data_IF_265554994552
#
_entry.id   IF_265554994552
#
_cell.length_a   1.000
_cell.length_b   1.000
_cell.length_c   1.000
_cell.angle_alpha   90.00
_cell.angle_beta   90.00
_cell.angle_gamma   90.00
#
_symmetry.space_group_name_H-M   'P 1'
#
loop_
_entity.id
_entity.type
_entity.pdbx_description
1 polymer ?
#
# COMPACT_ATOMS: atom_id res chain seq x y z
N UNK A 1 -28.54 27.03 8.83
CA UNK A 1 -27.90 25.99 9.46
C UNK A 1 -28.35 24.68 9.41
N UNK A 2 -28.07 23.68 8.78
CA UNK A 2 -28.20 22.60 7.67
C UNK A 2 -28.15 22.75 6.12
N UNK A 3 -26.67 23.06 6.01
CA UNK A 3 -26.59 23.19 4.32
C UNK A 3 -24.79 23.05 4.01
N UNK A 4 -24.28 22.85 4.64
CA UNK A 4 -22.81 23.07 4.42
C UNK A 4 -22.26 22.11 5.20
N UNK A 5 -22.29 20.83 4.41
CA UNK A 5 -21.20 19.68 4.94
C UNK A 5 -21.14 18.82 3.99
N UNK A 6 -21.11 18.82 3.04
CA UNK A 6 -20.72 17.95 1.54
C UNK A 6 -20.16 17.94 0.69
N UNK A 7 -18.87 18.98 0.93
CA UNK A 7 -17.66 19.14 0.35
C UNK A 7 -16.24 19.29 0.45
N UNK A 8 -16.16 18.28 1.55
CA UNK A 8 -14.81 17.75 2.31
C UNK A 8 -14.37 16.59 1.60
N UNK A 9 -14.78 16.05 1.12
CA UNK A 9 -14.50 14.39 0.69
C UNK A 9 -13.74 15.01 -0.92
N UNK A 10 -12.52 15.71 -0.95
CA UNK A 10 -11.54 15.93 -2.22
C UNK A 10 -9.86 16.10 -1.63
N UNK A 11 -9.42 16.37 -0.26
CA UNK A 11 -8.77 16.48 0.42
C UNK A 11 -7.45 15.53 0.02
N UNK A 12 -7.18 14.29 -0.45
CA UNK A 12 -6.40 13.49 -0.63
C UNK A 12 -6.06 13.38 -2.22
N UNK A 13 -6.59 14.06 -3.01
CA UNK A 13 -5.99 13.76 -4.46
C UNK A 13 -6.21 15.27 -5.00
N UNK A 14 -6.17 16.76 -4.64
CA UNK A 14 -6.60 18.05 -4.88
C UNK A 14 -5.36 18.93 -4.00
N UNK A 15 -3.97 18.45 -3.68
CA UNK A 15 -3.08 19.11 -2.99
C UNK A 15 -1.75 19.42 -3.41
N UNK A 16 -1.85 18.98 -4.62
CA UNK A 16 -0.35 20.06 -5.83
C UNK A 16 -1.03 20.45 -7.04
N UNK A 17 -1.82 20.81 -6.87
CA UNK A 17 -1.91 21.77 -8.60
C UNK A 17 -2.17 23.39 -8.15
N UNK A 18 -0.84 24.27 -7.28
CA UNK A 18 -0.75 25.41 -7.54
C UNK A 18 0.66 25.65 -6.77
N UNK A 19 1.57 26.07 -7.74
CA UNK A 19 2.57 26.66 -7.43
C UNK A 19 3.63 26.96 -8.69
N UNK A 20 3.40 27.02 -10.09
CA UNK A 20 4.35 27.44 -10.79
C UNK A 20 3.34 28.79 -11.76
N UNK A 21 3.08 29.99 -11.12
CA UNK A 21 3.30 30.62 -11.80
C UNK A 21 4.42 31.21 -12.54
N UNK A 22 5.20 31.11 -13.44
CA UNK A 22 6.16 32.21 -14.17
C UNK A 22 5.76 32.02 -16.01
N UNK A 23 5.62 33.01 -16.20
CA UNK A 23 5.49 32.87 -17.24
C UNK A 23 6.30 32.87 -18.40
N UNK A 24 6.61 32.08 -19.48
CA UNK A 24 7.18 31.93 -21.00
C UNK A 24 6.76 30.76 -21.63
N UNK A 25 6.54 30.81 -23.22
CA UNK A 25 5.63 30.24 -23.77
C UNK A 25 6.97 28.79 -24.20
N UNK A 26 6.20 27.59 -24.51
CA UNK A 26 6.67 26.83 -25.07
C UNK A 26 6.15 26.16 -26.27
N UNK A 27 7.26 25.44 -27.40
CA UNK A 27 6.84 24.95 -28.48
C UNK A 27 6.13 23.96 -28.56
N UNK A 28 5.44 23.99 -29.70
CA UNK A 28 4.30 22.75 -29.88
C UNK A 28 5.36 21.72 -30.27
N UNK A 29 4.99 20.42 -29.09
CA UNK A 29 5.72 19.07 -29.00
C UNK A 29 5.41 18.26 -30.40
N UNK A 30 5.74 17.41 -31.62
CA UNK A 30 5.59 16.46 -32.34
C UNK A 30 4.60 14.79 -31.82
N UNK A 31 3.67 14.83 -32.22
CA UNK A 31 2.76 13.64 -32.91
C UNK A 31 3.93 12.48 -32.67
N UNK A 32 4.46 11.20 -32.17
CA UNK A 32 4.83 9.81 -31.74
C UNK A 32 3.27 9.10 -32.46
N UNK A 33 3.74 8.55 -33.40
CA UNK A 33 2.80 7.32 -33.87
C UNK A 33 2.84 5.71 -33.11
N UNK A 34 1.69 5.48 -32.59
CA UNK A 34 1.50 4.02 -32.37
C UNK A 34 2.30 3.06 -32.62
N UNK A 35 2.76 2.16 -31.87
CA UNK A 35 3.19 0.71 -32.89
C UNK A 35 3.32 -0.61 -31.85
N UNK A 36 2.01 -0.96 -32.41
CA UNK A 36 1.86 -2.30 -31.72
C UNK A 36 2.65 -3.71 -31.97
N UNK A 37 3.34 -4.22 -31.04
CA UNK A 37 3.81 -5.76 -31.44
C UNK A 37 4.19 -6.50 -30.37
N UNK A 38 3.51 -7.66 -29.95
CA UNK A 38 3.95 -8.96 -29.29
C UNK A 38 4.91 -8.78 -28.35
N UNK A 39 3.91 -10.15 -27.67
CA UNK A 39 5.05 -10.93 -26.24
C UNK A 39 5.36 -12.34 -26.79
N UNK A 40 6.18 -12.77 -26.29
CA UNK A 40 7.01 -12.91 -25.22
C UNK A 40 8.68 -13.04 -25.11
N UNK A 41 9.37 -11.63 -24.31
CA UNK A 41 10.76 -11.94 -24.22
C UNK A 41 10.83 -12.95 -22.64
N UNK A 42 12.32 -13.59 -23.12
CA UNK A 42 12.12 -14.95 -21.81
C UNK A 42 12.38 -13.65 -20.63
N UNK A 43 12.18 -14.71 -19.46
CA UNK A 43 12.02 -13.81 -18.02
C UNK A 43 13.53 -14.38 -17.17
N UNK A 44 14.19 -13.48 -16.77
CA UNK A 44 14.92 -13.21 -15.64
C UNK A 44 15.22 -12.57 -14.72
N UNK A 45 14.10 -12.63 -13.22
CA UNK A 45 13.41 -11.57 -12.38
C UNK A 45 14.42 -11.41 -11.27
N UNK A 46 15.62 -12.17 -11.17
CA UNK A 46 16.13 -11.39 -9.81
C UNK A 46 17.47 -11.02 -10.05
N UNK A 47 17.32 -9.57 -10.73
CA UNK A 47 18.64 -8.77 -10.68
C UNK A 47 18.72 -7.96 -9.20
N UNK A 48 20.00 -9.22 -8.98
CA UNK A 48 20.97 -8.58 -7.78
C UNK A 48 20.25 -9.50 -6.69
N UNK A 49 20.11 -10.25 -6.13
CA UNK A 49 20.39 -10.79 -4.25
C UNK A 49 21.65 -10.45 -4.02
N UNK A 50 21.87 -9.64 -3.00
CA UNK A 50 22.97 -9.66 -2.22
C UNK A 50 23.16 -10.91 -0.91
N UNK A 51 23.92 -12.16 -1.06
CA UNK A 51 23.94 -12.73 -0.78
C UNK A 51 23.06 -14.30 0.01
N UNK A 52 21.64 -14.34 -1.19
CA UNK A 52 20.92 -15.12 -0.68
C UNK A 52 21.47 -16.64 -1.54
N UNK A 53 21.16 -17.78 -0.99
CA UNK A 53 21.33 -19.22 -1.84
C UNK A 53 20.85 -19.46 -2.73
N UNK A 54 20.42 -19.95 -3.58
CA UNK A 54 20.45 -20.56 -5.04
C UNK A 54 19.07 -21.35 -4.49
N UNK A 55 18.77 -21.63 -3.72
CA UNK A 55 17.38 -22.22 -2.75
C UNK A 55 16.72 -21.42 -2.56
N UNK A 56 17.19 -19.82 -1.87
CA UNK A 56 16.39 -18.59 -1.57
C UNK A 56 15.67 -17.82 -3.31
N UNK A 57 17.00 -18.04 -4.03
CA UNK A 57 15.69 -17.15 -5.22
C UNK A 57 14.99 -18.09 -5.89
N UNK A 58 15.76 -19.54 -5.85
CA UNK A 58 13.98 -20.27 -6.86
C UNK A 58 13.02 -20.18 -5.71
N UNK A 59 12.98 -20.09 -4.72
CA UNK A 59 11.86 -20.40 -3.63
C UNK A 59 10.88 -18.73 -3.49
N UNK A 60 11.92 -17.67 -4.10
CA UNK A 60 11.50 -16.37 -4.40
C UNK A 60 10.26 -16.11 -5.62
N UNK A 61 11.05 -16.68 -6.85
CA UNK A 61 10.42 -17.02 -7.94
C UNK A 61 9.06 -17.93 -7.93
N UNK A 62 9.30 -18.69 -7.37
CA UNK A 62 8.09 -19.50 -6.96
C UNK A 62 7.13 -18.83 -6.03
N UNK A 63 7.27 -18.29 -4.70
CA UNK A 63 6.59 -17.23 -4.00
C UNK A 63 6.00 -16.45 -5.04
N UNK A 64 6.82 -15.55 -5.74
CA UNK A 64 6.01 -14.40 -6.53
C UNK A 64 4.59 -14.96 -7.09
N UNK A 65 5.06 -16.40 -8.06
CA UNK A 65 4.19 -16.65 -9.17
C UNK A 65 2.68 -17.35 -8.26
N UNK A 66 3.02 -17.64 -6.88
CA UNK A 66 1.87 -18.02 -5.91
C UNK A 66 1.42 -16.65 -5.52
N UNK A 67 2.14 -15.79 -5.53
CA UNK A 67 1.48 -14.39 -5.03
C UNK A 67 0.45 -13.96 -6.30
N UNK A 68 0.65 -14.11 -7.75
CA UNK A 68 0.22 -13.12 -8.87
C UNK A 68 -1.07 -14.42 -9.23
N UNK A 69 -0.91 -15.65 -9.06
CA UNK A 69 -2.19 -16.63 -8.88
C UNK A 69 -3.15 -16.10 -7.80
N UNK A 70 -2.66 -15.73 -6.19
CA UNK A 70 -3.37 -15.47 -5.75
C UNK A 70 -4.49 -14.14 -5.73
N UNK A 71 -3.72 -13.39 -6.53
CA UNK A 71 -4.33 -11.91 -7.06
C UNK A 71 -5.30 -12.47 -7.96
N UNK A 72 -4.94 -13.58 -8.91
CA UNK A 72 -6.12 -13.71 -10.14
C UNK A 72 -7.21 -14.59 -9.36
N UNK A 73 -7.24 -15.36 -8.08
CA UNK A 73 -7.81 -16.30 -7.48
C UNK A 73 -8.72 -15.29 -6.38
N UNK A 74 -7.88 -13.96 -5.72
CA UNK A 74 -8.87 -13.83 -4.82
C UNK A 74 -9.26 -12.26 -4.80
N UNK A 75 -9.14 -11.90 -5.61
CA UNK A 75 -8.61 -10.07 -6.04
C UNK A 75 -8.68 -9.44 -5.14
N UNK A 76 -7.11 -9.87 -4.00
CA UNK A 76 -6.81 -8.96 -3.62
C UNK A 76 -6.00 -8.32 -3.15
N UNK A 77 -5.74 -7.58 -4.76
CA UNK A 77 -4.15 -6.51 -4.98
C UNK A 77 -4.32 -5.81 -4.00
N UNK A 78 -5.72 -4.83 -3.89
CA UNK A 78 -5.77 -3.53 -2.85
C UNK A 78 -5.52 -3.95 -1.34
N UNK A 79 -5.46 -5.29 -0.66
CA UNK A 79 -5.33 -5.01 0.75
C UNK A 79 -3.31 -5.91 0.67
N UNK A 80 -3.28 -6.40 -0.07
CA UNK A 80 -1.41 -6.81 -0.16
C UNK A 80 -0.75 -5.40 -0.30
N UNK A 81 -1.24 -4.64 -0.89
CA UNK A 81 -0.32 -2.92 -1.28
C UNK A 81 -0.67 -2.68 0.27
N UNK A 82 -1.77 -2.79 1.02
CA UNK A 82 -2.39 -1.66 2.45
C UNK A 82 -0.83 -3.21 3.08
N UNK A 83 -1.01 -4.42 3.00
CA UNK A 83 -0.16 -4.86 4.12
C UNK A 83 1.04 -4.36 3.85
N UNK A 84 1.92 -4.86 2.70
CA UNK A 84 3.58 -4.30 2.29
C UNK A 84 3.42 -2.83 3.10
N UNK A 85 2.53 -2.08 2.90
CA UNK A 85 2.79 -0.40 3.32
C UNK A 85 2.51 -0.39 4.76
N UNK A 86 1.68 -1.12 5.45
CA UNK A 86 1.02 -1.22 6.99
C UNK A 86 2.41 -1.96 7.51
N UNK A 87 2.97 -2.57 7.11
CA UNK A 87 4.35 -3.40 7.66
C UNK A 87 5.72 -2.15 7.59
N UNK A 88 5.85 -1.36 6.39
CA UNK A 88 6.45 -0.78 6.44
C UNK A 88 6.44 0.72 6.37
N UNK A 89 5.73 1.38 6.95
CA UNK A 89 5.12 2.84 7.35
C UNK A 89 5.25 2.84 8.48
N UNK A 90 5.74 2.00 9.54
CA UNK A 90 6.14 1.95 10.79
C UNK A 90 7.48 2.38 10.99
N UNK A 91 8.28 3.21 9.77
CA UNK A 91 10.17 3.37 10.09
C UNK A 91 9.85 4.76 10.63
N UNK A 92 10.83 4.69 11.41
CA UNK A 92 11.53 5.88 11.64
C UNK A 92 13.49 6.09 11.29
N UNK A 93 13.80 7.27 10.98
CA UNK A 93 14.99 7.06 10.01
C UNK A 93 16.11 7.42 11.86
N UNK A 94 15.20 8.20 12.43
CA UNK A 94 16.16 8.63 13.85
C UNK A 94 16.02 7.56 14.39
N UNK A 95 15.80 6.30 14.56
CA UNK A 95 15.99 5.30 15.02
C UNK A 95 17.32 4.38 14.25
N UNK A 96 18.28 3.99 14.56
CA UNK A 96 19.39 3.31 14.19
C UNK A 96 19.45 2.06 14.08
N UNK A 97 18.70 1.48 15.52
CA UNK A 97 19.19 0.07 16.30
C UNK A 97 17.70 -0.97 15.22
N UNK A 98 18.22 -1.70 14.16
CA UNK A 98 17.49 -2.89 13.59
C UNK A 98 17.10 -3.74 15.33
N UNK A 99 16.01 -4.50 15.66
CA UNK A 99 14.90 -3.65 14.77
C UNK A 99 13.90 -2.52 15.27
N UNK A 100 14.32 -1.78 16.15
CA UNK A 100 13.69 -0.70 16.89
C UNK A 100 13.05 0.34 15.89
N UNK A 101 13.61 -0.01 14.87
CA UNK A 101 13.51 1.36 14.18
C UNK A 101 12.40 1.18 13.07
N UNK A 102 11.74 -0.30 13.33
CA UNK A 102 10.30 -0.63 12.45
C UNK A 102 10.92 -0.72 10.85
N UNK A 103 9.57 -0.30 9.98
CA UNK A 103 9.80 -0.77 8.63
C UNK A 103 9.19 -1.85 8.40
N UNK A 104 9.73 -2.59 7.06
CA UNK A 104 9.47 -3.65 6.42
C UNK A 104 10.36 -4.97 7.11
N UNK A 105 10.19 -5.39 7.77
CA UNK A 105 10.73 -6.05 9.01
C UNK A 105 9.36 -7.54 9.26
N UNK A 106 8.51 -7.49 8.72
CA UNK A 106 6.86 -8.22 8.44
C UNK A 106 6.85 -8.24 10.05
N UNK A 107 6.87 -7.60 10.82
CA UNK A 107 6.50 -7.36 12.65
C UNK A 107 4.88 -7.32 12.54
N UNK A 108 4.19 -6.74 11.54
CA UNK A 108 2.91 -7.01 11.37
C UNK A 108 1.82 -8.14 11.51
N UNK A 109 2.79 -9.19 11.32
CA UNK A 109 2.34 -10.43 11.63
C UNK A 109 1.85 -10.83 13.51
N UNK A 110 3.09 -10.57 14.35
CA UNK A 110 2.73 -10.47 15.95
C UNK A 110 1.22 -9.52 16.23
N UNK A 111 0.89 -10.29 17.44
CA UNK A 111 -0.27 -9.32 18.46
C UNK A 111 -0.13 -8.57 18.51
N UNK A 112 0.70 -7.98 19.06
CA UNK A 112 0.81 -6.26 19.45
C UNK A 112 0.39 -5.23 18.23
N UNK A 113 1.49 -5.66 16.95
CA UNK A 113 0.82 -4.68 15.69
C UNK A 113 0.01 -4.53 14.92
N UNK A 114 -0.19 -6.43 15.28
CA UNK A 114 -1.84 -6.45 13.86
C UNK A 114 -3.13 -6.15 14.65
N UNK A 115 -2.98 -5.82 15.56
CA UNK A 115 -4.66 -5.58 16.43
C UNK A 115 -3.91 -4.37 17.21
N UNK A 116 -3.32 -2.87 16.24
CA UNK A 116 -3.72 -1.95 16.25
C UNK A 116 -4.62 -1.28 15.29
N UNK A 117 -5.46 -0.20 15.82
CA UNK A 117 -6.65 0.20 14.90
C UNK A 117 -6.30 0.67 13.49
N UNK A 118 -5.20 1.18 12.91
CA UNK A 118 -4.92 1.22 11.76
C UNK A 118 -5.06 -0.18 11.00
N UNK A 119 -4.45 -1.38 11.66
CA UNK A 119 -4.20 -2.59 10.61
C UNK A 119 -5.77 -3.61 10.87
N UNK A 120 -7.11 -3.26 11.46
CA UNK A 120 -7.88 -3.67 11.25
C UNK A 120 -8.25 -4.44 10.00
N UNK A 121 -8.13 -5.82 10.32
CA UNK A 121 -8.81 -6.61 8.95
C UNK A 121 -7.32 -7.62 8.56
N UNK A 122 -6.04 -6.46 8.48
CA UNK A 122 -4.93 -7.19 8.08
C UNK A 122 -4.85 -8.78 8.54
N UNK A 123 -5.40 -9.22 10.11
CA UNK A 123 -4.58 -10.63 10.22
C UNK A 123 -5.52 -11.57 9.29
N UNK A 124 -6.29 -11.25 8.60
CA UNK A 124 -7.34 -12.59 7.74
C UNK A 124 -6.26 -12.43 6.43
N UNK A 125 -5.17 -11.08 5.86
CA UNK A 125 -4.35 -11.26 4.75
C UNK A 125 -3.29 -11.99 5.74
N UNK A 126 -2.77 -11.55 6.71
CA UNK A 126 -1.30 -12.50 7.09
C UNK A 126 -1.75 -14.12 6.36
N UNK A 127 -2.80 -14.73 7.68
CA UNK A 127 -3.78 -15.95 7.09
C UNK A 127 -3.39 -16.49 6.34
N UNK A 128 -3.96 -15.57 4.76
CA UNK A 128 -4.35 -15.64 3.47
C UNK A 128 -2.71 -16.26 3.19
N UNK A 129 -1.65 -15.73 3.31
CA UNK A 129 -0.43 -15.87 2.92
C UNK A 129 0.42 -16.81 3.18
N UNK A 130 -0.13 -17.53 4.35
CA UNK A 130 0.66 -18.41 5.60
C UNK A 130 0.53 -19.77 4.59
N UNK A 131 -0.35 -20.17 3.90
CA UNK A 131 -0.21 -21.66 3.00
C UNK A 131 1.59 -21.47 1.87
N UNK A 132 1.34 -20.12 1.51
CA UNK A 132 2.45 -19.95 0.43
C UNK A 132 3.63 -19.87 1.71
N UNK A 133 4.32 -18.80 3.01
CA UNK A 133 4.96 -18.85 3.73
C UNK A 133 5.30 -20.22 4.39
N UNK A 134 4.61 -21.16 4.34
CA UNK A 134 4.80 -22.47 5.02
C UNK A 134 5.43 -23.33 3.90
N UNK A 135 5.40 -23.48 2.74
CA UNK A 135 5.94 -23.81 1.42
C UNK A 135 7.74 -23.09 0.93
N UNK A 136 7.01 -21.90 1.22
CA UNK A 136 8.48 -21.11 0.85
C UNK A 136 9.54 -20.36 2.09
N UNK A 137 10.13 -21.27 2.53
CA UNK A 137 10.58 -21.45 4.85
C UNK A 137 11.65 -20.51 4.33
N UNK A 138 12.69 -20.31 3.55
CA UNK A 138 13.22 -19.34 2.72
C UNK A 138 13.18 -18.02 2.69
N UNK A 139 12.04 -17.71 1.94
CA UNK A 139 11.49 -16.57 1.81
C UNK A 139 10.62 -15.96 3.70
N UNK A 140 11.51 -14.26 3.87
CA UNK A 140 10.93 -13.86 4.90
C UNK A 140 9.73 -13.40 5.01
N UNK A 141 8.75 -13.62 6.30
CA UNK A 141 7.57 -12.39 6.37
C UNK A 141 7.43 -11.26 5.90
N UNK A 142 8.66 -10.52 5.93
CA UNK A 142 9.21 -9.43 5.59
C UNK A 142 9.06 -9.05 3.89
N UNK A 143 9.90 -10.08 3.11
CA UNK A 143 10.46 -10.01 1.85
C UNK A 143 8.58 -10.40 1.46
N UNK A 144 8.10 -11.39 1.82
CA UNK A 144 6.66 -12.40 1.26
C UNK A 144 5.81 -11.09 1.35
N UNK A 145 5.66 -9.83 2.38
CA UNK A 145 4.53 -8.90 2.40
C UNK A 145 4.86 -7.88 1.30
N UNK A 146 6.06 -7.71 0.96
CA UNK A 146 6.50 -6.58 0.08
C UNK A 146 6.71 -7.42 -1.09
N UNK A 147 6.87 -8.52 -1.22
CA UNK A 147 6.68 -9.37 -2.88
C UNK A 147 5.42 -9.11 -3.00
N UNK A 148 4.06 -9.38 -2.26
CA UNK A 148 2.92 -8.82 -2.12
C UNK A 148 2.70 -7.66 -2.74
N UNK A 149 2.98 -6.22 -2.20
CA UNK A 149 2.55 -5.74 -2.41
C UNK A 149 3.06 -5.05 -4.32
N UNK A 150 3.97 -5.41 -4.48
CA UNK A 150 5.07 -5.18 -5.32
C UNK A 150 4.03 -5.88 -6.66
N UNK A 151 3.81 -7.24 -6.84
CA UNK A 151 3.14 -8.20 -7.30
C UNK A 151 2.06 -7.59 -7.90
N UNK A 152 0.94 -7.07 -6.61
CA UNK A 152 -0.66 -6.43 -6.76
C UNK A 152 -0.78 -5.27 -7.15
N UNK A 153 0.35 -4.39 -7.17
CA UNK A 153 0.77 -3.16 -8.38
C UNK A 153 0.50 -3.79 -9.36
N UNK A 154 1.45 -4.51 -9.63
CA UNK A 154 1.93 -5.12 -10.98
C UNK A 154 0.79 -5.74 -11.63
N UNK A 155 0.18 -6.73 -11.30
CA UNK A 155 -1.10 -7.27 -11.69
C UNK A 155 -2.71 -6.50 -11.77
N UNK A 156 -2.37 -5.34 -10.94
CA UNK A 156 -3.55 -4.54 -11.13
C UNK A 156 -3.11 -3.73 -12.25
N UNK A 157 -2.32 -3.40 -13.56
CA UNK A 157 -1.79 -2.90 -14.26
C UNK A 157 -0.69 -2.20 -14.04
N UNK A 158 -0.31 -1.78 -12.49
CA UNK A 158 0.59 -0.45 -12.58
C UNK A 158 2.12 -0.48 -12.98
N UNK A 159 3.66 0.39 -12.98
CA UNK A 159 4.39 -0.39 -13.12
C UNK A 159 4.96 -1.15 -12.12
N UNK A 160 6.14 -1.87 -12.84
CA UNK A 160 7.19 -2.95 -12.40
C UNK A 160 8.03 -2.57 -11.52
N UNK A 161 7.58 -2.38 -10.05
CA UNK A 161 8.74 -1.83 -9.13
C UNK A 161 9.80 -2.68 -8.76
N UNK A 162 10.81 -2.06 -8.74
CA UNK A 162 12.00 -2.87 -9.36
C UNK A 162 12.57 -3.18 -7.85
N UNK A 163 12.64 -4.52 -6.95
CA UNK A 163 12.06 -5.02 -5.83
C UNK A 163 13.52 -5.79 -6.01
N UNK A 164 14.13 -5.72 -4.13
CA UNK A 164 14.97 -5.76 -3.77
C UNK A 164 14.97 -6.87 -2.96
N UNK A 165 15.26 -7.99 -2.36
CA UNK A 165 14.74 -8.90 -1.73
C UNK A 165 15.72 -9.35 -1.04
N UNK A 166 15.97 -10.03 0.47
CA UNK A 166 17.02 -10.30 1.68
C UNK A 166 16.55 -9.57 2.74
N UNK A 167 15.24 -9.23 2.97
CA UNK A 167 14.42 -8.63 4.66
C UNK A 167 14.80 -9.39 5.39
N UNK A 168 14.99 -10.03 6.53
CA UNK A 168 14.97 -10.16 7.54
C UNK A 168 14.08 -9.94 8.44
N UNK A 169 13.45 -11.35 8.98
CA UNK A 169 12.28 -11.26 10.00
C UNK A 169 12.81 -10.30 11.47
N UNK A 170 11.51 -9.34 11.73
CA UNK A 170 11.45 -9.03 13.46
C UNK A 170 11.32 -10.31 14.09
N UNK A 171 12.48 -10.74 15.34
CA UNK A 171 12.50 -11.69 15.61
C UNK A 171 11.84 -12.48 16.53
N UNK A 172 10.48 -11.08 17.21
CA UNK A 172 9.64 -11.80 17.95
C UNK A 172 8.60 -10.44 18.56
N UNK A 173 7.48 -10.36 19.25
CA UNK A 173 6.82 -9.71 19.39
C UNK A 173 7.06 -8.22 19.91
N UNK A 174 8.52 -8.28 20.29
CA UNK A 174 9.05 -7.32 21.15
C UNK A 174 9.92 -5.79 20.03
N UNK A 175 9.99 -6.89 18.69
CA UNK A 175 10.17 -6.29 17.01
C UNK A 175 9.10 -5.51 16.85
N UNK A 176 7.54 -5.30 17.34
CA UNK A 176 6.67 -4.53 16.80
C UNK A 176 7.23 -2.95 17.21
N UNK A 177 6.80 -2.42 15.94
CA UNK A 177 6.72 -0.78 16.31
C UNK A 177 5.82 -0.44 17.31
N UNK A 178 5.67 0.86 18.35
CA UNK A 178 4.53 1.11 19.35
C UNK A 178 3.47 1.95 18.35
N UNK A 179 2.19 1.37 18.56
CA UNK A 179 0.68 2.68 17.56
C UNK A 179 1.36 3.91 18.22
N UNK A 180 0.71 4.36 16.62
CA UNK A 180 1.11 5.62 16.14
C UNK A 180 1.44 6.24 15.40
N UNK A 181 2.51 5.03 14.58
CA UNK A 181 3.24 5.58 13.75
C UNK A 181 2.45 5.66 12.38
N UNK A 182 1.42 4.70 11.87
CA UNK A 182 0.64 4.97 10.50
C UNK A 182 -0.35 6.31 10.94
N UNK A 183 -0.66 6.88 9.84
CA UNK A 183 -0.66 8.24 9.77
C UNK A 183 -2.88 7.71 9.45
N UNK A 184 -2.92 8.77 10.51
CA UNK A 184 -4.76 9.19 10.34
C UNK A 184 -5.57 9.45 9.16
N UNK A 185 -6.44 8.90 9.03
CA UNK A 185 -7.69 9.24 8.00
C UNK A 185 -8.17 10.82 8.14
N UNK A 186 -8.61 10.55 9.54
CA UNK A 186 -9.63 11.81 9.92
C UNK A 186 -9.41 12.28 11.46
N UNK A 187 -9.39 13.56 11.57
CA UNK A 187 -8.85 14.18 13.00
C UNK A 187 -9.80 13.58 13.85
N UNK A 188 -9.53 13.45 15.58
CA UNK A 188 -10.07 12.87 16.62
C UNK A 188 -11.17 14.14 16.92
N UNK A 189 -11.72 13.48 17.80
CA UNK A 189 -12.92 14.44 18.17
C UNK A 189 -13.13 16.05 18.49
N UNK A 190 -11.35 15.99 18.85
CA UNK A 190 -10.67 17.47 19.16
C UNK A 190 -9.95 18.67 17.89
N UNK A 191 -10.20 17.74 16.71
CA UNK A 191 -10.28 18.29 15.54
C UNK A 191 -8.61 18.09 15.23
N UNK A 192 -7.68 17.03 15.74
CA UNK A 192 -6.17 16.70 15.95
C UNK A 192 -6.11 15.53 14.67
N UNK A 193 -5.60 15.31 14.30
CA UNK A 193 -4.26 13.98 13.57
C UNK A 193 -3.32 13.89 14.31
N UNK A 194 -3.40 12.35 14.32
CA UNK A 194 -1.58 11.63 15.08
C UNK A 194 -1.81 12.15 16.57
N UNK A 195 -0.94 11.64 17.03
CA UNK A 195 -1.24 11.77 18.63
C UNK A 195 0.35 11.89 19.03
N UNK A 196 0.87 11.97 20.10
CA UNK A 196 2.09 12.30 21.37
C UNK A 196 2.69 10.26 21.43
N UNK A 197 1.85 9.24 20.22
CA UNK A 197 1.99 8.15 20.50
C UNK A 197 3.39 7.50 19.64
N UNK A 198 3.61 6.27 19.42
CA UNK A 198 4.71 5.94 18.47
C UNK A 198 6.20 6.27 18.80
N UNK A 199 6.67 6.60 17.67
CA UNK A 199 8.35 6.45 17.63
C UNK A 199 8.51 8.12 18.22
N UNK A 200 7.50 9.06 17.14
CA UNK A 200 7.73 10.54 17.55
C UNK A 200 6.38 10.82 17.27
N UNK A 201 5.91 12.51 17.93
CA UNK A 201 4.87 13.14 17.59
C UNK A 201 4.08 13.23 16.34
N UNK A 202 3.05 12.96 16.15
CA UNK A 202 2.66 13.18 14.47
C UNK A 202 1.41 14.19 14.77
N UNK A 203 1.17 14.44 16.07
CA UNK A 203 -0.16 15.82 15.65
C UNK A 203 0.15 16.88 15.40
N UNK A 204 -0.96 16.99 14.62
CA UNK A 204 -1.30 17.93 13.49
C UNK A 204 -3.11 18.38 13.64
N UNK A 205 -3.43 19.52 13.60
CA UNK A 205 -4.12 20.07 13.01
C UNK A 205 -5.11 19.91 11.43
N UNK A 206 -4.23 20.07 10.46
CA UNK A 206 -4.09 20.27 9.35
C UNK A 206 -3.91 18.64 8.79
N UNK A 207 -4.01 18.04 8.04
CA UNK A 207 -4.18 16.85 7.09
C UNK A 207 -2.75 17.09 6.46
N UNK A 208 -2.10 17.74 5.78
CA UNK A 208 -1.36 18.22 5.40
C UNK A 208 0.70 18.14 5.99
N UNK A 209 0.18 19.11 7.51
CA UNK A 209 1.17 18.71 8.51
C UNK A 209 1.05 17.27 8.93
N UNK A 210 -0.05 16.97 9.28
CA UNK A 210 0.20 15.15 9.72
C UNK A 210 0.61 14.34 8.83
N UNK A 211 0.41 14.88 7.57
CA UNK A 211 1.44 13.58 6.45
C UNK A 211 2.41 13.84 6.75
N UNK A 212 3.29 15.52 6.29
CA UNK A 212 4.60 15.31 6.42
C UNK A 212 5.04 14.70 7.61
N UNK A 213 4.47 15.08 8.86
CA UNK A 213 5.02 14.79 10.13
C UNK A 213 5.40 12.82 9.67
N UNK A 214 4.31 12.32 9.58
CA UNK A 214 4.75 10.95 9.44
C UNK A 214 5.44 10.48 8.20
N UNK A 215 5.38 11.04 7.17
CA UNK A 215 6.23 10.59 6.02
C UNK A 215 7.87 10.97 6.22
N UNK A 216 7.84 11.99 6.64
CA UNK A 216 9.04 12.90 6.79
C UNK A 216 9.74 11.79 8.00
N UNK A 217 9.17 11.60 9.27
CA UNK A 217 9.57 10.64 9.58
C UNK A 217 10.25 9.18 9.09
N UNK A 218 9.47 8.98 8.22
CA UNK A 218 10.25 7.97 7.00
C UNK A 218 11.04 8.08 6.31
N UNK A 219 11.28 8.92 6.26
CA UNK A 219 12.58 9.71 5.37
C UNK A 219 12.31 10.20 3.75
N UNK A 220 10.94 10.62 4.00
CA UNK A 220 10.31 10.54 2.29
C UNK A 220 9.71 12.12 2.03
N UNK A 221 9.94 12.55 0.48
CA UNK A 221 9.64 13.96 0.47
C UNK A 221 7.91 14.00 0.13
N UNK A 222 7.49 15.14 -0.27
CA UNK A 222 6.42 15.92 -0.51
C UNK A 222 6.01 15.28 -1.97
N UNK A 223 6.74 14.30 -2.65
CA UNK A 223 6.95 13.90 -3.85
C UNK A 223 6.65 12.77 -3.98
N UNK A 224 7.08 12.12 -3.22
CA UNK A 224 7.07 10.61 -2.41
C UNK A 224 5.22 10.71 -1.36
N UNK A 225 5.26 11.58 -1.13
CA UNK A 225 3.89 11.34 -0.19
C UNK A 225 2.93 11.15 -1.31
N UNK A 226 2.98 12.28 -1.82
CA UNK A 226 1.63 12.59 -3.23
C UNK A 226 1.49 11.25 -3.83
N UNK A 227 2.91 10.71 -4.61
CA UNK A 227 2.34 9.64 -5.57
C UNK A 227 2.78 8.40 -4.90
N UNK A 228 2.63 8.15 -3.37
CA UNK A 228 2.31 6.64 -2.77
C UNK A 228 0.66 6.79 -2.60
N UNK A 229 -0.08 8.38 -2.15
CA UNK A 229 -1.17 8.39 -1.90
C UNK A 229 -2.14 7.63 -3.39
N UNK A 230 -1.40 8.04 -4.73
CA UNK A 230 -2.05 7.28 -5.89
C UNK A 230 -2.00 6.23 -5.53
N UNK A 231 -2.07 4.67 -4.58
CA UNK A 231 -2.54 3.84 -4.75
C UNK A 231 -3.60 3.83 -4.19
N UNK A 232 -4.17 4.27 -3.46
CA UNK A 232 -5.77 4.94 -3.29
C UNK A 232 -6.52 4.07 -4.40
N UNK A 233 -5.75 4.44 -5.85
CA UNK A 233 -6.99 4.18 -7.00
C UNK A 233 -6.91 2.61 -6.86
N UNK A 234 -6.35 1.81 -6.06
CA UNK A 234 -7.16 0.47 -5.46
C UNK A 234 -7.89 0.13 -4.78
N UNK A 235 -8.31 -0.53 -4.01
CA UNK A 235 -9.43 -0.65 -3.04
C UNK A 235 -10.90 0.30 -2.81
N UNK A 236 -10.73 0.59 -1.30
CA UNK A 236 -11.95 0.84 -0.57
C UNK A 236 -11.78 1.21 0.39
N UNK A 237 -12.14 1.57 0.94
CA UNK A 237 -12.60 2.09 2.46
C UNK A 237 -14.23 1.54 3.17
N UNK A 238 -13.92 1.07 4.34
CA UNK A 238 -14.86 -0.08 4.94
C UNK A 238 -15.54 0.18 6.07
N UNK A 239 -16.67 0.46 6.83
CA UNK A 239 -16.86 1.30 7.88
C UNK A 239 -16.52 -0.04 9.21
N UNK A 240 -16.87 -1.11 8.52
CA UNK A 240 -16.02 -2.35 9.78
C UNK A 240 -15.11 -2.51 9.81
N UNK A 241 -13.87 -1.82 9.43
CA UNK A 241 -12.46 -1.57 9.64
C UNK A 241 -11.72 -0.74 9.83
N UNK A 242 -11.87 0.33 9.24
CA UNK A 242 -11.66 1.79 9.31
C UNK A 242 -12.90 3.11 9.98
N UNK A 243 -13.75 2.48 10.04
CA UNK A 243 -15.03 3.16 10.52
C UNK A 243 -15.78 4.56 9.01
N UNK A 244 -14.46 4.64 7.92
CA UNK A 244 -15.03 5.25 7.02
C UNK A 244 -15.38 4.94 5.79
N UNK A 245 -16.11 5.28 4.83
CA UNK A 245 -16.61 5.17 3.60
C UNK A 245 -18.33 4.88 4.12
N UNK A 246 -18.78 4.49 2.98
CA UNK A 246 -20.39 4.10 2.72
C UNK A 246 -20.08 2.53 2.73
N UNK A 247 -21.54 2.01 3.23
CA UNK A 247 -21.24 0.84 3.12
C UNK A 247 -21.13 -0.05 2.05
N UNK A 248 -21.88 0.62 1.02
CA UNK A 248 -21.72 -0.08 -0.15
C UNK A 248 -22.03 1.57 -1.50
N UNK A 249 -21.96 1.30 -2.70
CA UNK A 249 -21.97 2.30 -3.52
C UNK A 249 -22.45 1.19 -4.71
N UNK A 250 -22.52 2.13 -6.06
CA UNK A 250 -22.81 1.48 -7.49
C UNK A 250 -21.57 0.69 -7.75
N UNK A 251 -20.42 0.90 -7.40
CA UNK A 251 -19.20 0.33 -7.77
C UNK A 251 -18.65 -0.86 -7.21
N UNK A 252 -19.42 -1.24 -6.03
CA UNK A 252 -19.10 -1.81 -4.86
C UNK A 252 -20.37 -3.41 -4.24
N UNK A 253 -21.34 -2.20 -5.33
CA UNK A 253 -22.74 -3.33 -4.36
C UNK A 253 -22.89 -5.01 -5.39
N UNK A 254 -21.42 -5.75 -5.82
CA UNK A 254 -22.08 -6.61 -6.74
C UNK A 254 -22.03 -6.42 -7.91
N UNK A 255 -22.81 -5.30 -8.80
CA UNK A 255 -23.09 -5.07 -10.06
C UNK A 255 -22.06 -4.52 -11.19
N UNK A 256 -20.90 -4.61 -10.61
CA UNK A 256 -19.54 -3.94 -11.58
C UNK A 256 -18.61 -4.97 -11.40
N UNK A 257 -18.03 -5.08 -13.08
CA UNK A 257 -16.79 -6.20 -13.44
C UNK A 257 -15.60 -5.81 -12.05
N UNK A 258 -15.40 -6.78 -11.13
CA UNK A 258 -14.50 -6.38 -10.28
C UNK A 258 -13.41 -6.85 -10.39
N UNK A 259 -12.55 -7.28 -12.00
CA UNK A 259 -11.18 -7.36 -12.06
C UNK A 259 -10.91 -6.62 -13.09
N UNK A 260 -9.75 -6.68 -13.38
CA UNK A 260 -9.23 -5.59 -14.20
C UNK A 260 -9.06 -6.20 -15.53
N UNK A 261 -9.14 -7.56 -16.13
CA UNK A 261 -8.82 -8.12 -17.14
C UNK A 261 -10.50 -8.07 -17.92
N UNK A 262 -11.80 -7.65 -16.60
CA UNK A 262 -13.06 -7.66 -17.51
C UNK A 262 -13.92 -9.16 -17.48
N UNK A 263 -12.86 -9.94 -16.04
CA UNK A 263 -13.94 -10.97 -16.12
C UNK A 263 -14.69 -10.98 -14.59
N UNK A 264 -15.58 -11.78 -13.97
CA UNK A 264 -16.05 -11.51 -13.38
C UNK A 264 -15.06 -11.94 -12.28
N UNK A 265 -14.82 -10.96 -10.75
CA UNK A 265 -13.90 -10.97 -10.10
C UNK A 265 -14.89 -11.44 -8.64
N UNK A 266 -14.18 -12.85 -7.66
CA UNK A 266 -14.47 -12.89 -6.38
C UNK A 266 -14.20 -11.72 -5.05
N UNK A 267 -14.95 -11.66 -4.64
CA UNK A 267 -14.37 -10.89 -3.39
C UNK A 267 -15.98 -9.84 -2.27
N UNK A 268 -16.02 -9.75 -1.16
CA UNK A 268 -16.51 -9.02 -0.33
C UNK A 268 -17.47 -8.30 -1.55
N UNK A 269 -18.94 -7.76 -1.44
CA UNK A 269 -19.14 -6.40 -1.73
C UNK A 269 -19.54 -5.71 -0.62
N UNK A 270 -19.84 -4.06 -1.00
CA UNK A 270 -19.63 -3.23 0.08
C UNK A 270 -18.22 -2.53 -0.53
N UNK A 271 -18.41 -2.00 1.07
CA UNK A 271 -17.28 -0.13 0.94
C UNK A 271 -17.22 0.91 -0.16
N UNK A 272 -16.49 1.85 0.31
CA UNK A 272 -16.56 2.88 -0.41
C UNK A 272 -15.28 3.40 -1.72
N UNK A 273 -15.15 2.86 -3.03
CA UNK A 273 -13.49 3.19 -3.50
C UNK A 273 -13.68 4.80 -4.12
N UNK A 274 -12.16 4.45 -3.70
CA UNK A 274 -11.92 6.40 -4.47
C UNK A 274 -11.94 6.37 -5.74
N UNK A 275 -11.88 5.21 -6.71
CA UNK A 275 -12.21 4.97 -8.52
C UNK A 275 -13.14 3.88 -8.63
N UNK A 276 -13.76 4.23 -9.76
CA UNK A 276 -14.64 3.26 -10.32
C UNK A 276 -14.31 2.52 -9.96
N UNK A 277 -13.20 2.16 -10.94
CA UNK A 277 -12.64 0.74 -11.18
C UNK A 277 -11.75 1.00 -10.01
N UNK A 278 -12.44 0.24 -8.78
CA UNK A 278 -10.65 0.17 -7.30
C UNK A 278 -10.12 -1.04 -7.55
N UNK A 279 -9.95 -1.46 -8.95
CA UNK A 279 -8.54 -2.86 -9.16
C UNK A 279 -7.48 -2.71 -9.52
N UNK A 280 -7.86 -1.55 -10.66
CA UNK A 280 -7.24 -0.84 -11.86
C UNK A 280 -6.29 0.04 -11.15
N UNK A 281 -5.39 -0.03 -11.95
CA UNK A 281 -4.19 1.03 -11.37
C UNK A 281 -3.93 2.08 -12.48
N UNK A 282 -4.37 3.41 -11.77
CA UNK A 282 -4.21 4.26 -13.19
C UNK A 282 -3.14 5.09 -13.62
N UNK A 283 -2.39 5.39 -14.57
CA UNK A 283 -1.42 6.08 -14.97
C UNK A 283 -1.30 7.47 -15.11
#
# INVERSE_FOLDING_TARGET
>A
PRSMMRFVFFAVAMAVAQAASSTHPLAPTPRIRQAATKAPLAFNPVQRLRGGSDKMKEELIAARKEIWDLCEEKNCNPVLVRLGWHDAGTHDVNIKEWPKCGGAIGSIRFKPEIEHGANAGLADIVKMLEPIKNKYQSVSWADLFQMGGAVAVEHAGGPKIAMKYGRVDGPDAEACSPQGNLPDAEPNDKGVYGGAGGTASTEAKEPGDHLRKVFYRMGMDDKEIVALSGAHTLGRAWKDRSGLGSDKTKFTDGSAVVRNDGKAGCGKTGGASWAEKGVKFYK
#
